data_IF_221015774460
#
_entry.id   IF_221015774460
#
_cell.length_a   1.000
_cell.length_b   1.000
_cell.length_c   1.000
_cell.angle_alpha   90.00
_cell.angle_beta   90.00
_cell.angle_gamma   90.00
#
_symmetry.space_group_name_H-M   'P 1'
#
loop_
_entity.id
_entity.type
_entity.pdbx_description
1 polymer ?
#
# COMPACT_ATOMS: atom_id res chain seq x y z
N UNK A 1 -2.88 -1.89 16.48
CA UNK A 1 -2.63 -0.50 15.15
C UNK A 1 -2.81 0.60 16.29
N UNK A 2 -3.47 0.79 17.29
CA UNK A 2 -3.80 2.18 17.94
C UNK A 2 -2.41 3.12 18.30
N UNK A 3 -1.50 2.25 18.40
CA UNK A 3 0.01 3.19 18.61
C UNK A 3 0.75 3.81 17.79
N UNK A 4 0.27 3.43 16.25
CA UNK A 4 0.77 4.53 15.51
C UNK A 4 0.09 5.69 14.89
N UNK A 5 -1.46 5.76 14.97
CA UNK A 5 -2.24 6.91 15.24
C UNK A 5 -1.78 7.75 16.12
N UNK A 6 -1.64 7.56 17.38
CA UNK A 6 -1.21 7.93 18.71
C UNK A 6 0.26 8.43 18.61
N UNK A 7 1.03 7.73 17.70
CA UNK A 7 2.14 8.39 17.79
C UNK A 7 2.49 9.47 16.71
N UNK A 8 2.43 9.35 15.28
CA UNK A 8 2.42 10.18 14.33
C UNK A 8 1.07 11.16 14.11
N UNK A 9 -0.04 10.73 14.58
CA UNK A 9 -1.41 11.53 14.48
C UNK A 9 -2.21 11.02 13.31
N UNK A 10 -3.57 12.03 13.26
CA UNK A 10 -4.47 11.39 12.49
C UNK A 10 -4.70 12.38 11.47
N UNK A 11 -4.27 13.24 11.76
CA UNK A 11 -4.01 14.42 10.42
C UNK A 11 -2.83 14.07 9.42
N UNK A 12 -3.11 12.94 8.47
CA UNK A 12 -2.21 12.29 7.67
C UNK A 12 -3.00 12.33 6.37
N UNK A 13 -2.38 13.33 5.51
CA UNK A 13 -3.20 13.46 4.33
C UNK A 13 -2.78 12.43 2.76
N UNK A 14 -1.23 11.71 2.90
CA UNK A 14 -0.99 10.72 2.04
C UNK A 14 -0.02 10.03 2.47
N UNK A 15 -0.34 8.75 2.44
CA UNK A 15 0.59 7.63 3.04
C UNK A 15 1.63 6.80 1.78
N UNK A 16 2.80 6.84 1.39
CA UNK A 16 3.35 6.09 0.48
C UNK A 16 3.66 4.71 0.58
N UNK A 17 3.39 3.52 0.36
CA UNK A 17 3.88 2.49 0.46
C UNK A 17 4.98 1.94 -0.77
N UNK A 18 6.35 1.67 -0.26
CA UNK A 18 7.21 1.00 -1.06
C UNK A 18 7.85 -0.35 -0.45
N UNK A 19 8.84 -0.97 -1.27
CA UNK A 19 9.26 -2.83 -0.64
C UNK A 19 8.72 -4.14 -0.86
N UNK A 20 8.41 -5.08 -0.73
CA UNK A 20 8.85 -6.35 -0.14
C UNK A 20 8.02 -7.36 0.58
N UNK A 21 7.39 -8.42 0.50
CA UNK A 21 7.15 -8.81 -0.75
C UNK A 21 5.29 -8.18 -1.51
N UNK A 22 5.57 -7.90 -2.76
CA UNK A 22 4.21 -6.74 -3.13
C UNK A 22 2.77 -7.70 -2.52
N UNK A 23 2.64 -9.01 -2.55
CA UNK A 23 1.62 -10.34 -2.49
C UNK A 23 1.43 -10.26 -0.60
N UNK A 24 2.52 -9.97 -0.14
CA UNK A 24 2.02 -10.21 1.16
C UNK A 24 2.38 -8.97 2.14
N UNK A 25 3.61 -8.39 2.35
CA UNK A 25 3.70 -7.32 3.11
C UNK A 25 3.34 -6.04 2.89
N UNK A 26 3.35 -5.97 1.34
CA UNK A 26 3.06 -4.38 1.03
C UNK A 26 1.25 -4.20 1.16
N UNK A 27 0.99 -5.47 0.47
CA UNK A 27 -1.23 -5.86 0.13
C UNK A 27 -1.33 -5.36 1.72
N UNK A 28 -0.55 -5.72 2.77
CA UNK A 28 -1.29 -5.98 4.51
C UNK A 28 -1.25 -4.85 4.63
N UNK A 29 -0.15 -4.29 4.65
CA UNK A 29 0.01 -2.91 5.36
C UNK A 29 -1.18 -1.86 4.86
N UNK A 30 -0.96 -1.67 3.39
CA UNK A 30 -1.84 -0.93 2.49
C UNK A 30 -3.32 -0.93 3.32
N UNK A 31 -3.93 -2.29 3.18
CA UNK A 31 -5.52 -2.86 3.84
C UNK A 31 -5.50 -1.93 5.23
N UNK A 32 -4.44 -2.13 5.85
CA UNK A 32 -4.10 -1.73 7.76
C UNK A 32 -4.43 -0.32 7.94
N UNK A 33 -3.69 0.25 7.14
CA UNK A 33 -3.75 2.05 7.10
C UNK A 33 -4.83 2.55 6.59
N UNK A 34 -5.10 1.89 5.30
CA UNK A 34 -6.30 2.59 4.42
C UNK A 34 -7.68 2.41 5.80
N UNK A 35 -7.70 1.25 6.33
CA UNK A 35 -8.38 0.95 7.47
C UNK A 35 -8.54 2.12 8.67
N UNK A 36 -7.14 2.30 8.57
CA UNK A 36 -7.16 3.16 10.19
C UNK A 36 -6.62 4.85 9.41
N UNK A 37 -6.74 5.21 8.63
CA UNK A 37 -6.37 6.46 8.35
C UNK A 37 -7.52 6.67 7.00
N UNK A 38 -8.68 6.91 7.30
CA UNK A 38 -9.73 7.27 6.34
C UNK A 38 -9.77 7.95 5.57
N UNK A 39 -8.99 9.30 5.69
CA UNK A 39 -9.04 10.09 5.01
C UNK A 39 -7.51 10.37 4.31
N UNK A 40 -6.89 10.30 4.25
CA UNK A 40 -5.54 9.98 3.71
C UNK A 40 -5.84 9.00 2.17
N UNK A 41 -5.12 9.54 1.63
CA UNK A 41 -4.81 8.99 0.24
C UNK A 41 -3.58 8.10 0.32
N UNK A 42 -4.28 6.59 0.21
CA UNK A 42 -3.12 5.58 -0.10
C UNK A 42 -2.55 5.47 -1.51
N UNK A 43 -0.92 5.12 -1.58
CA UNK A 43 -0.26 5.38 -2.51
C UNK A 43 0.39 3.94 -2.40
N UNK A 44 0.76 3.11 -3.55
CA UNK A 44 1.85 2.65 -3.72
C UNK A 44 2.28 2.91 -5.25
N UNK A 45 3.89 2.69 -4.69
CA UNK A 45 5.06 3.16 -6.11
C UNK A 45 5.13 1.42 -6.71
N UNK A 46 4.85 0.66 -7.40
CA UNK A 46 5.34 -0.27 -8.62
C UNK A 46 6.28 -0.44 -8.56
N UNK A 47 6.98 0.31 -9.21
CA UNK A 47 8.50 0.50 -9.35
C UNK A 47 9.76 0.17 -8.17
N UNK A 48 9.25 0.32 -7.13
CA UNK A 48 9.81 0.28 -5.78
C UNK A 48 9.41 -0.81 -4.73
N UNK A 49 8.65 -1.77 -5.61
CA UNK A 49 8.12 -3.09 -5.06
C UNK A 49 8.29 -3.75 -5.77
N UNK A 50 8.28 -5.35 -5.21
CA UNK A 50 8.51 -6.57 -5.63
C UNK A 50 7.96 -7.88 -5.09
N UNK A 51 7.62 -8.83 -6.35
CA UNK A 51 7.56 -10.07 -5.15
C UNK A 51 8.56 -11.31 -6.39
N UNK A 52 8.73 -12.37 -5.81
CA UNK A 52 9.78 -13.24 -6.05
C UNK A 52 9.29 -13.80 -7.35
N UNK A 53 7.63 -13.62 -7.48
CA UNK A 53 6.82 -14.25 -8.94
C UNK A 53 6.49 -12.67 -9.30
N UNK A 54 6.66 -12.27 -10.68
CA UNK A 54 6.03 -11.37 -11.50
C UNK A 54 4.61 -11.39 -11.59
N UNK A 55 3.84 -12.34 -11.51
CA UNK A 55 2.28 -12.11 -11.57
C UNK A 55 2.24 -12.48 -10.63
N UNK A 56 2.31 -12.50 -9.46
CA UNK A 56 1.83 -12.27 -8.29
C UNK A 56 2.09 -10.87 -7.80
N UNK A 57 3.24 -9.99 -7.99
CA UNK A 57 3.48 -8.94 -8.09
C UNK A 57 2.01 -8.22 -9.19
N UNK A 58 1.94 -8.30 -9.87
CA UNK A 58 1.03 -7.69 -10.62
C UNK A 58 -0.54 -8.07 -10.15
N UNK A 59 -0.70 -9.07 -10.28
CA UNK A 59 -2.49 -9.29 -9.11
C UNK A 59 -2.41 -8.83 -7.94
N UNK A 60 -1.18 -8.41 -6.73
CA UNK A 60 -1.40 -8.02 -5.86
C UNK A 60 -1.71 -6.09 -6.24
N UNK A 61 -0.79 -5.68 -7.04
CA UNK A 61 -1.36 -4.44 -7.78
C UNK A 61 -2.32 -4.52 -7.81
N UNK A 62 -3.28 -5.71 -8.94
CA UNK A 62 -4.53 -5.06 -8.75
C UNK A 62 -5.55 -5.40 -7.97
N UNK A 63 -4.74 -6.38 -7.17
CA UNK A 63 -6.32 -6.06 -5.86
C UNK A 63 -5.95 -4.87 -4.99
N UNK A 64 -4.70 -4.24 -4.61
CA UNK A 64 -4.17 -2.68 -4.27
C UNK A 64 -5.86 -2.03 -4.45
N UNK A 65 -5.39 -1.56 -6.17
CA UNK A 65 -6.29 -1.09 -7.29
C UNK A 65 -7.56 -0.91 -6.47
N UNK A 66 -8.32 -2.57 -6.48
CA UNK A 66 -9.74 -2.86 -6.77
C UNK A 66 -9.63 -2.61 -4.68
N UNK A 67 -8.89 -2.32 -4.31
CA UNK A 67 -9.13 -1.94 -2.54
C UNK A 67 -9.08 -0.47 -2.29
N UNK A 68 -9.56 0.39 -3.94
CA UNK A 68 -9.12 1.47 -3.82
C UNK A 68 -8.18 2.25 -3.17
N UNK A 69 -6.98 1.66 -3.39
CA UNK A 69 -5.28 2.24 -3.18
C UNK A 69 -5.06 2.66 -4.39
N UNK A 70 -4.36 3.54 -4.48
CA UNK A 70 -3.53 4.30 -5.88
C UNK A 70 -2.10 3.79 -6.33
N UNK A 71 -2.09 3.05 -7.16
CA UNK A 71 -0.97 2.56 -7.86
C UNK A 71 -0.35 4.03 -8.88
N UNK A 72 1.02 3.68 -8.47
CA UNK A 72 1.77 4.64 -9.74
C UNK A 72 2.78 3.63 -10.05
N UNK A 73 3.55 4.26 -11.22
CA UNK A 73 5.40 3.48 -11.66
C UNK A 73 5.10 2.33 -11.51
N UNK A 74 4.11 1.80 -12.30
CA UNK A 74 4.00 0.76 -12.97
C UNK A 74 4.68 -0.12 -13.61
N UNK A 75 5.60 -0.74 -13.49
CA UNK A 75 6.66 -0.84 -14.93
C UNK A 75 5.97 -1.74 -15.77
N UNK A 76 5.40 -1.50 -16.91
CA UNK A 76 5.15 -1.97 -18.19
C UNK A 76 6.33 -2.68 -19.02
#
# INVERSE_FOLDING_TARGET
>A
MIKIAREIGEDIGEIQFVGVVTNICVISNVVLFQSQYRNAEVIVDGSLCASFDPSLHEKALDVIEGLQGKVINRGK
#
